data_IF_262261898047
#
_entry.id   IF_262261898047
#
_cell.length_a   1.000
_cell.length_b   1.000
_cell.length_c   1.000
_cell.angle_alpha   90.00
_cell.angle_beta   90.00
_cell.angle_gamma   90.00
#
_symmetry.space_group_name_H-M   'P 1'
#
loop_
_entity.id
_entity.type
_entity.pdbx_description
1 polymer ?
#
# COMPACT_ATOMS: atom_id res chain seq x y z
N UNK A 1 -4.26 11.15 24.33
CA UNK A 1 -3.16 11.68 24.22
C UNK A 1 -2.60 12.24 22.95
N UNK A 2 -1.81 13.57 23.64
CA UNK A 2 -2.50 14.93 22.54
C UNK A 2 -2.30 15.07 21.40
N UNK A 3 -2.89 15.42 20.42
CA UNK A 3 -3.32 15.84 19.31
C UNK A 3 -2.22 17.11 18.50
N UNK A 4 -0.96 17.18 18.96
CA UNK A 4 -0.42 18.12 18.55
C UNK A 4 0.92 17.59 18.63
N UNK A 5 1.43 16.72 18.94
CA UNK A 5 2.70 16.35 18.02
C UNK A 5 2.72 17.01 16.22
N UNK A 6 3.35 18.26 16.29
CA UNK A 6 3.23 19.01 14.86
C UNK A 6 4.26 18.27 14.23
N UNK A 7 3.86 17.18 13.12
CA UNK A 7 4.89 16.46 12.58
C UNK A 7 6.16 17.49 12.45
N UNK A 8 7.19 16.92 12.68
CA UNK A 8 8.65 17.63 12.70
C UNK A 8 9.20 16.76 11.96
N UNK A 9 9.33 17.39 10.53
CA UNK A 9 10.22 16.35 9.61
C UNK A 9 11.52 17.55 9.44
N UNK A 10 12.90 16.43 9.45
CA UNK A 10 14.22 16.31 9.19
C UNK A 10 13.92 16.67 8.09
N UNK A 11 14.94 17.45 7.22
CA UNK A 11 15.16 17.27 5.74
C UNK A 11 16.81 17.67 5.86
N UNK A 12 17.64 16.62 5.80
CA UNK A 12 19.37 17.33 5.90
C UNK A 12 19.72 16.52 4.09
N UNK A 13 20.79 17.83 4.47
CA UNK A 13 21.64 18.25 3.40
C UNK A 13 23.15 17.58 3.55
N UNK A 14 23.43 17.13 2.54
CA UNK A 14 25.07 16.67 3.44
C UNK A 14 26.28 16.18 1.90
N UNK A 15 27.17 16.09 2.01
CA UNK A 15 28.74 15.85 0.98
C UNK A 15 28.94 14.61 1.40
N UNK A 16 29.13 13.64 0.52
CA UNK A 16 29.79 12.64 1.14
C UNK A 16 30.52 12.25 0.84
N UNK A 17 31.77 13.65 0.29
CA UNK A 17 33.25 13.96 0.49
C UNK A 17 33.49 14.89 1.29
N UNK A 18 32.81 14.86 2.66
CA UNK A 18 33.00 15.27 3.64
C UNK A 18 33.48 17.04 3.58
N UNK A 19 33.50 17.75 2.72
CA UNK A 19 33.78 19.13 2.26
C UNK A 19 32.84 20.02 3.36
N UNK A 20 33.68 20.82 3.37
CA UNK A 20 32.90 21.98 4.19
C UNK A 20 31.60 22.54 2.87
N UNK A 21 30.28 22.87 3.70
CA UNK A 21 29.24 23.04 2.78
C UNK A 21 29.22 24.32 2.66
N UNK A 22 30.04 25.19 3.47
CA UNK A 22 29.42 26.44 4.12
C UNK A 22 30.23 27.45 2.72
N UNK A 23 31.44 26.58 2.17
CA UNK A 23 32.65 26.90 0.95
C UNK A 23 31.58 26.40 -0.39
N UNK A 24 30.75 25.85 -0.58
CA UNK A 24 30.34 25.02 -2.04
C UNK A 24 29.27 26.19 -2.41
N UNK A 25 29.65 26.45 -3.87
CA UNK A 25 28.17 27.71 -4.58
C UNK A 25 27.48 26.45 -4.59
N UNK A 26 27.58 25.23 -4.96
CA UNK A 26 26.54 23.88 -5.03
C UNK A 26 25.31 23.96 -3.89
N UNK A 27 25.65 24.10 -2.79
CA UNK A 27 25.17 24.32 -1.20
C UNK A 27 24.34 25.23 -1.05
N UNK A 28 24.32 25.94 -1.89
CA UNK A 28 23.40 27.41 -2.09
C UNK A 28 22.35 27.44 -3.10
N UNK A 29 23.00 26.79 -3.96
CA UNK A 29 21.69 26.40 -5.07
C UNK A 29 21.18 24.66 -4.61
N UNK A 30 21.04 23.98 -3.94
CA UNK A 30 20.83 22.54 -3.12
C UNK A 30 19.57 23.46 -2.31
N UNK A 31 19.51 24.23 -1.35
CA UNK A 31 19.49 24.67 -0.50
C UNK A 31 18.32 25.87 -1.14
N UNK A 32 18.70 26.68 -1.77
CA UNK A 32 17.56 27.25 -2.80
C UNK A 32 16.60 26.51 -3.64
N UNK A 33 16.82 25.08 -4.38
CA UNK A 33 15.67 23.91 -4.86
C UNK A 33 15.24 23.85 -3.38
N UNK A 34 15.91 23.38 -2.47
CA UNK A 34 15.18 22.82 -1.46
C UNK A 34 13.74 23.70 -1.01
N UNK A 35 14.31 25.39 -0.66
CA UNK A 35 12.86 26.36 -0.07
C UNK A 35 12.37 26.45 -1.48
N UNK A 36 12.83 26.19 -2.30
CA UNK A 36 11.59 26.53 -3.90
C UNK A 36 10.36 25.21 -3.75
N UNK A 37 10.82 23.93 -3.24
CA UNK A 37 10.01 23.12 -2.95
C UNK A 37 8.87 23.20 -2.29
N UNK A 38 9.82 23.73 -0.80
CA UNK A 38 8.95 23.78 0.01
C UNK A 38 7.58 24.71 0.01
N UNK A 39 8.14 26.08 -0.59
CA UNK A 39 8.01 26.90 -0.99
C UNK A 39 6.13 26.88 -1.80
N UNK A 40 6.67 26.05 -3.35
CA UNK A 40 5.40 25.53 -4.04
C UNK A 40 4.66 24.46 -3.19
N UNK A 41 5.60 23.76 -2.32
CA UNK A 41 4.19 23.13 -1.08
C UNK A 41 2.90 23.71 -1.10
N UNK A 42 3.49 24.95 -0.23
CA UNK A 42 2.35 25.93 0.41
C UNK A 42 1.33 26.46 -0.53
N UNK A 43 1.30 26.02 -2.18
CA UNK A 43 0.33 25.85 -3.24
C UNK A 43 0.03 24.84 -3.50
N UNK A 44 0.47 23.72 -3.20
CA UNK A 44 -0.37 22.61 -3.38
C UNK A 44 -1.23 22.14 -3.06
N UNK A 45 -2.46 21.60 -3.34
CA UNK A 45 -3.44 21.74 -3.36
C UNK A 45 -3.68 19.86 -3.20
N UNK A 46 -3.59 19.46 -1.83
CA UNK A 46 -4.07 18.24 -1.74
C UNK A 46 -5.17 17.44 -1.09
N UNK A 47 -6.23 16.56 -1.23
CA UNK A 47 -7.22 16.33 -0.33
C UNK A 47 -7.17 15.90 0.62
N UNK A 48 -5.69 15.43 0.74
CA UNK A 48 -5.18 15.14 2.37
C UNK A 48 -4.78 16.27 3.03
N UNK A 49 -5.03 17.68 2.21
CA UNK A 49 -4.27 18.63 3.53
C UNK A 49 -4.85 19.55 2.63
N UNK A 50 -5.65 20.71 3.19
CA UNK A 50 -6.40 21.57 3.27
C UNK A 50 -5.05 23.00 3.00
N UNK A 51 -5.23 23.83 2.22
CA UNK A 51 -4.60 25.08 1.87
C UNK A 51 -4.27 25.73 2.97
N UNK A 52 -5.33 25.87 4.01
CA UNK A 52 -5.12 26.78 5.46
C UNK A 52 -4.13 26.53 6.10
N UNK A 53 -3.78 24.81 6.30
CA UNK A 53 -3.29 23.94 6.77
C UNK A 53 -1.65 24.23 6.12
N UNK A 54 -1.57 24.17 5.02
CA UNK A 54 -0.15 23.87 4.52
C UNK A 54 -0.02 25.74 4.79
N UNK A 55 -0.44 26.54 4.66
CA UNK A 55 -0.37 27.89 4.64
C UNK A 55 0.62 27.83 6.70
N UNK A 56 0.32 27.15 7.42
CA UNK A 56 0.93 27.17 8.90
C UNK A 56 2.27 26.39 8.71
N UNK A 57 2.81 26.11 7.77
CA UNK A 57 3.33 25.37 7.48
C UNK A 57 4.91 26.14 7.85
N UNK A 58 6.07 25.88 8.44
CA UNK A 58 7.29 26.69 8.66
C UNK A 58 7.93 25.70 9.27
N UNK A 59 8.89 26.43 8.38
CA UNK A 59 10.85 25.57 8.07
C UNK A 59 12.11 27.00 8.86
N UNK A 60 12.59 26.10 9.70
CA UNK A 60 13.82 26.98 9.76
C UNK A 60 14.77 26.33 9.16
N UNK A 61 15.75 27.07 8.99
CA UNK A 61 17.27 26.40 8.44
C UNK A 61 18.26 26.99 8.94
N UNK A 62 19.30 26.75 8.97
CA UNK A 62 20.76 27.33 9.30
C UNK A 62 20.93 28.12 7.95
N UNK A 63 21.22 29.53 8.46
CA UNK A 63 21.36 30.80 7.58
C UNK A 63 22.54 31.27 7.86
N UNK A 64 23.65 31.76 7.26
CA UNK A 64 24.92 32.64 7.26
C UNK A 64 25.03 33.76 8.54
N UNK A 65 23.51 34.25 8.59
CA UNK A 65 23.62 35.43 9.42
C UNK A 65 22.42 34.60 10.82
N UNK A 66 22.75 33.89 11.58
CA UNK A 66 22.32 33.11 12.14
C UNK A 66 23.18 33.01 13.15
N UNK A 67 22.78 33.30 14.40
CA UNK A 67 23.76 33.59 15.36
C UNK A 67 24.35 31.92 15.80
N UNK A 68 26.00 32.15 15.71
CA UNK A 68 27.04 30.83 16.45
C UNK A 68 26.47 29.99 17.05
N UNK A 69 25.28 30.01 18.05
CA UNK A 69 25.24 29.81 18.86
C UNK A 69 23.58 28.54 18.84
N UNK A 70 22.94 28.85 17.34
CA UNK A 70 21.62 28.49 16.86
C UNK A 70 22.44 27.22 15.84
N UNK A 71 23.64 27.99 15.06
CA UNK A 71 24.00 27.46 13.86
C UNK A 71 24.59 25.80 14.12
N UNK A 72 25.27 25.88 15.76
CA UNK A 72 25.83 24.49 16.31
C UNK A 72 24.88 23.47 16.07
N UNK A 73 22.94 23.63 16.04
CA UNK A 73 22.29 23.14 16.45
C UNK A 73 21.61 22.33 14.91
N UNK A 74 22.33 22.84 13.96
CA UNK A 74 21.75 22.68 12.34
C UNK A 74 22.90 22.33 11.47
N UNK A 75 24.18 22.03 12.10
CA UNK A 75 24.91 22.42 11.07
C UNK A 75 25.82 20.91 12.46
N UNK A 76 26.36 19.90 10.93
CA UNK A 76 27.36 18.97 11.60
C UNK A 76 28.45 19.56 12.07
N UNK A 77 29.19 19.43 13.01
CA UNK A 77 30.47 19.18 13.59
C UNK A 77 31.71 19.69 12.69
N UNK A 78 31.88 19.27 11.95
CA UNK A 78 32.75 19.09 10.57
C UNK A 78 32.27 19.86 9.34
N UNK A 79 30.63 20.68 9.65
CA UNK A 79 30.29 21.24 8.39
C UNK A 79 29.95 20.57 7.40
N UNK A 80 30.02 19.33 7.06
CA UNK A 80 29.62 18.28 6.01
C UNK A 80 28.04 17.96 5.98
N UNK A 81 27.69 18.63 7.10
CA UNK A 81 26.26 17.92 6.77
C UNK A 81 25.21 19.41 7.63
N UNK A 82 23.65 19.79 7.33
CA UNK A 82 22.82 20.77 7.37
C UNK A 82 21.52 20.07 7.56
N UNK A 83 21.12 20.19 8.28
CA UNK A 83 19.44 20.31 8.58
C UNK A 83 18.86 21.03 8.67
N UNK A 84 17.54 20.84 8.28
CA UNK A 84 16.20 21.41 8.32
C UNK A 84 14.97 21.05 8.48
N UNK A 85 14.63 22.15 9.88
CA UNK A 85 13.71 21.41 10.58
C UNK A 85 12.37 22.07 9.37
N UNK A 86 11.11 21.12 9.00
CA UNK A 86 10.00 21.45 8.39
C UNK A 86 8.86 21.16 9.69
N UNK A 87 8.28 22.19 10.33
CA UNK A 87 7.13 21.80 10.93
C UNK A 87 5.41 21.45 10.26
N UNK A 88 5.03 20.53 10.41
CA UNK A 88 3.61 20.97 9.69
C UNK A 88 2.56 19.78 10.39
N UNK A 89 1.01 19.82 9.94
CA UNK A 89 0.07 18.85 10.48
C UNK A 89 -0.19 17.94 9.64
N UNK A 90 0.43 17.79 8.33
CA UNK A 90 -0.63 16.76 7.39
C UNK A 90 0.96 15.90 6.62
N UNK A 91 0.36 14.65 6.12
CA UNK A 91 1.21 13.73 5.48
C UNK A 91 1.30 14.17 4.44
N UNK A 92 3.20 14.15 4.54
CA UNK A 92 3.45 15.36 3.27
C UNK A 92 4.01 14.63 2.12
N UNK A 93 3.38 13.21 1.56
CA UNK A 93 4.39 12.14 0.60
C UNK A 93 4.69 12.98 -0.66
N UNK A 94 4.03 13.78 -1.36
CA UNK A 94 4.22 14.54 -2.59
C UNK A 94 5.64 15.37 -2.28
N UNK A 95 5.48 16.06 -1.10
CA UNK A 95 7.13 16.99 -0.76
C UNK A 95 8.35 16.19 -1.15
N UNK A 96 7.77 14.85 -0.25
CA UNK A 96 9.04 14.17 -0.02
C UNK A 96 9.67 13.05 -1.58
N UNK A 97 8.65 13.19 -2.21
CA UNK A 97 8.37 12.84 -3.62
C UNK A 97 9.45 13.63 -4.88
N UNK A 98 9.00 15.14 -4.08
CA UNK A 98 9.56 16.38 -4.97
C UNK A 98 11.13 16.50 -4.07
N UNK A 99 11.47 16.44 -3.43
CA UNK A 99 12.69 16.62 -2.81
C UNK A 99 13.33 15.65 -2.63
N UNK A 100 13.48 14.35 -3.16
CA UNK A 100 13.80 12.88 -3.65
C UNK A 100 14.61 13.33 -5.31
N UNK A 101 13.77 14.34 -6.03
CA UNK A 101 13.76 14.26 -7.12
C UNK A 101 15.49 15.60 -7.51
N UNK A 102 15.75 15.86 -6.21
CA UNK A 102 16.78 16.77 -6.05
C UNK A 102 18.13 16.46 -5.91
N UNK A 103 17.79 15.27 -4.83
CA UNK A 103 18.54 14.14 -4.29
C UNK A 103 19.91 13.69 -5.96
N UNK A 104 21.20 13.87 -5.66
CA UNK A 104 22.14 14.15 -6.90
C UNK A 104 22.18 14.92 -8.02
N UNK A 105 21.47 15.68 -8.11
CA UNK A 105 21.24 16.90 -9.12
C UNK A 105 22.16 18.11 -9.22
N UNK A 106 22.93 18.46 -7.55
CA UNK A 106 23.53 19.44 -6.93
C UNK A 106 25.05 19.00 -6.76
N UNK A 107 26.08 18.59 -7.92
CA UNK A 107 27.43 18.92 -7.43
C UNK A 107 27.65 17.49 -6.53
N UNK A 108 26.91 16.44 -6.69
CA UNK A 108 27.30 15.38 -5.49
C UNK A 108 26.91 15.36 -4.26
N UNK A 109 26.08 16.57 -4.19
CA UNK A 109 25.35 16.89 -3.08
C UNK A 109 24.20 15.98 -2.47
N UNK A 110 23.70 15.51 -1.36
CA UNK A 110 22.91 14.37 -1.29
C UNK A 110 21.81 15.19 -0.43
N UNK A 111 20.47 14.46 -0.31
CA UNK A 111 18.95 15.27 0.43
C UNK A 111 18.15 14.09 0.40
N UNK A 112 18.21 14.14 2.09
CA UNK A 112 17.12 13.02 2.61
C UNK A 112 16.06 13.92 3.46
N UNK A 113 15.10 13.19 3.48
CA UNK A 113 14.09 13.15 4.33
C UNK A 113 14.18 11.92 5.77
N UNK A 114 14.30 12.81 6.99
CA UNK A 114 14.15 11.82 8.24
C UNK A 114 12.86 12.46 9.14
N UNK A 115 12.25 11.29 9.39
CA UNK A 115 11.07 11.30 10.83
C UNK A 115 10.54 10.37 10.85
N UNK A 116 9.59 10.16 12.46
CA UNK A 116 9.07 8.78 12.39
C UNK A 116 8.14 8.47 10.93
N UNK A 117 7.51 9.25 10.74
CA UNK A 117 6.28 9.24 9.18
C UNK A 117 7.12 9.30 8.35
N UNK A 118 8.28 9.80 7.62
CA UNK A 118 8.87 9.46 6.89
C UNK A 118 9.83 8.18 6.45
N UNK A 119 10.01 7.51 7.77
CA UNK A 119 10.30 6.22 7.94
C UNK A 119 9.43 4.98 7.52
N UNK A 120 7.95 5.18 8.18
CA UNK A 120 7.07 4.48 7.76
C UNK A 120 6.48 4.94 6.56
N UNK A 121 6.52 5.58 5.56
CA UNK A 121 6.40 5.96 3.97
C UNK A 121 7.37 5.39 3.72
N UNK A 122 8.91 5.57 3.80
CA UNK A 122 9.28 4.67 3.00
C UNK A 122 9.43 3.30 3.23
N UNK A 123 9.19 2.71 4.72
CA UNK A 123 9.11 1.01 4.93
C UNK A 123 7.70 0.50 3.94
N UNK A 124 6.76 1.46 3.48
CA UNK A 124 5.49 1.02 2.80
C UNK A 124 5.45 1.06 1.43
N UNK A 125 6.67 2.12 0.90
CA UNK A 125 6.78 2.34 -0.16
C UNK A 125 7.68 0.70 -0.73
N UNK A 126 8.57 0.34 -0.02
CA UNK A 126 9.72 -0.79 0.00
C UNK A 126 9.21 -2.01 -0.34
N UNK A 127 7.85 -1.77 1.02
CA UNK A 127 6.97 -3.16 1.28
C UNK A 127 6.20 -3.29 -0.13
N UNK A 128 5.54 -2.08 -0.83
CA UNK A 128 5.23 -2.45 -1.89
C UNK A 128 5.64 -2.70 -3.37
N UNK A 129 6.87 -2.23 -3.43
CA UNK A 129 7.57 -2.33 -4.02
C UNK A 129 8.05 -4.34 -4.17
N UNK A 130 8.57 -4.78 -2.91
CA UNK A 130 8.74 -6.00 -2.68
C UNK A 130 7.91 -6.66 -3.31
N UNK A 131 6.81 -6.39 -2.39
CA UNK A 131 5.47 -7.02 -2.77
C UNK A 131 4.70 -7.44 -4.26
N UNK A 132 4.74 -6.26 -5.20
CA UNK A 132 4.98 -6.24 -6.45
C UNK A 132 6.17 -7.42 -7.25
N UNK A 133 7.19 -6.95 -6.94
CA UNK A 133 8.58 -8.12 -7.60
C UNK A 133 8.23 -9.68 -7.08
N UNK A 134 7.77 -9.84 -5.94
CA UNK A 134 7.26 -11.10 -5.67
C UNK A 134 5.78 -11.82 -6.32
N UNK A 135 5.23 -10.96 -6.27
CA UNK A 135 3.73 -11.32 -7.37
C UNK A 135 4.07 -11.69 -8.89
N UNK A 136 4.74 -10.86 -9.65
CA UNK A 136 4.93 -11.40 -10.86
C UNK A 136 5.99 -12.23 -11.00
N UNK A 137 7.02 -12.55 -10.03
CA UNK A 137 7.34 -14.15 -9.99
C UNK A 137 6.60 -15.11 -9.49
N UNK A 138 5.78 -14.93 -8.70
CA UNK A 138 4.91 -15.82 -7.92
C UNK A 138 3.69 -16.11 -8.96
N UNK A 139 3.40 -15.22 -9.28
CA UNK A 139 1.42 -15.80 -10.21
C UNK A 139 1.75 -16.40 -11.44
N UNK A 140 3.20 -16.52 -11.89
CA UNK A 140 3.21 -17.40 -13.18
C UNK A 140 3.13 -18.75 -12.80
N UNK A 141 4.04 -19.04 -11.74
CA UNK A 141 4.32 -20.20 -10.89
C UNK A 141 2.93 -20.87 -10.30
N UNK A 142 2.91 -19.83 -10.11
CA UNK A 142 1.24 -20.59 -9.22
C UNK A 142 -0.12 -20.78 -9.92
N UNK A 143 -0.32 -20.48 -11.33
CA UNK A 143 -0.31 -20.42 -12.73
C UNK A 143 -0.20 -21.67 -12.96
N UNK A 144 1.49 -21.89 -13.43
CA UNK A 144 1.09 -23.10 -14.24
C UNK A 144 1.06 -24.72 -12.89
N UNK A 145 1.27 -24.25 -11.78
CA UNK A 145 0.80 -25.31 -10.48
C UNK A 145 -0.51 -26.23 -10.62
N UNK A 146 -1.53 -24.69 -10.99
CA UNK A 146 -2.79 -24.88 -11.15
C UNK A 146 -3.33 -25.49 -12.14
N UNK A 147 -2.69 -25.33 -13.76
CA UNK A 147 -2.72 -26.19 -14.81
C UNK A 147 -2.29 -26.93 -14.41
N UNK A 148 -1.05 -27.57 -13.95
CA UNK A 148 -0.70 -29.17 -13.68
C UNK A 148 -1.98 -29.30 -13.01
N UNK A 149 -2.31 -29.53 -11.85
CA UNK A 149 -3.45 -29.78 -10.91
C UNK A 149 -4.45 -29.87 -11.75
N UNK A 150 -4.88 -29.04 -12.71
CA UNK A 150 -6.68 -28.84 -13.09
C UNK A 150 -6.49 -29.97 -14.58
N UNK A 151 -5.34 -30.09 -14.93
CA UNK A 151 -5.61 -30.95 -16.55
C UNK A 151 -5.98 -30.09 -17.63
N UNK A 152 -6.42 -28.67 -17.51
CA UNK A 152 -7.11 -27.79 -18.41
C UNK A 152 -6.47 -25.89 -18.02
N UNK A 153 -6.24 -25.99 -19.04
CA UNK A 153 -6.07 -24.29 -19.20
C UNK A 153 -6.73 -23.50 -18.44
N UNK A 154 -8.04 -23.57 -19.38
CA UNK A 154 -9.17 -22.83 -19.02
C UNK A 154 -9.42 -22.52 -17.53
N UNK A 155 -9.22 -23.80 -17.10
CA UNK A 155 -9.48 -24.31 -15.35
C UNK A 155 -8.92 -23.46 -14.58
N UNK A 156 -7.44 -23.32 -14.96
CA UNK A 156 -6.56 -22.59 -14.05
C UNK A 156 -6.57 -21.15 -14.36
N UNK A 157 -6.81 -20.54 -15.36
CA UNK A 157 -7.56 -18.98 -15.66
C UNK A 157 -8.89 -18.78 -14.62
N UNK A 158 -9.32 -19.87 -14.15
CA UNK A 158 -10.69 -19.27 -13.36
C UNK A 158 -10.27 -18.45 -12.12
N UNK A 159 -8.93 -19.11 -11.64
CA UNK A 159 -8.59 -17.96 -10.14
C UNK A 159 -7.78 -16.65 -10.56
N UNK A 160 -7.73 -16.11 -11.48
CA UNK A 160 -7.66 -15.14 -11.89
C UNK A 160 -8.52 -14.39 -12.27
N UNK A 161 -9.40 -15.08 -13.42
CA UNK A 161 -10.72 -14.65 -13.28
C UNK A 161 -11.68 -14.30 -11.99
N UNK A 162 -11.44 -14.83 -11.29
CA UNK A 162 -12.45 -14.35 -9.62
C UNK A 162 -11.60 -13.33 -9.27
N UNK A 163 -10.56 -13.28 -9.10
CA UNK A 163 -9.72 -12.34 -8.73
C UNK A 163 -9.47 -10.75 -9.15
N UNK A 164 -9.67 -10.89 -10.56
CA UNK A 164 -10.23 -9.57 -11.24
C UNK A 164 -11.72 -9.20 -10.79
N UNK A 165 -12.94 -10.26 -10.79
CA UNK A 165 -14.19 -9.78 -10.82
C UNK A 165 -13.88 -9.24 -8.81
N UNK A 166 -13.46 -10.06 -7.85
CA UNK A 166 -13.37 -9.31 -6.67
C UNK A 166 -12.77 -8.17 -7.03
N UNK A 167 -11.47 -7.86 -7.10
CA UNK A 167 -11.10 -6.39 -7.20
C UNK A 167 -11.63 -5.62 -7.84
N UNK A 168 -12.49 -6.18 -9.04
CA UNK A 168 -13.75 -4.59 -9.45
C UNK A 168 -14.30 -4.11 -8.54
N UNK A 169 -15.53 -5.49 -8.02
CA UNK A 169 -16.14 -5.51 -7.07
C UNK A 169 -16.22 -5.26 -5.59
N UNK A 170 -14.62 -5.22 -5.32
CA UNK A 170 -14.56 -4.49 -4.08
C UNK A 170 -14.48 -3.01 -4.29
N UNK A 171 -13.67 -2.61 -5.58
CA UNK A 171 -13.60 -0.79 -5.73
C UNK A 171 -14.78 -0.50 -6.02
N UNK A 172 -15.84 -1.02 -6.77
CA UNK A 172 -16.90 -0.45 -6.66
C UNK A 172 -18.06 -0.38 -5.44
N UNK A 173 -17.84 -1.29 -4.25
CA UNK A 173 -18.53 -1.45 -3.10
C UNK A 173 -17.72 -0.41 -2.26
N UNK A 174 -15.96 0.08 -2.54
CA UNK A 174 -15.41 0.93 -1.56
C UNK A 174 -15.90 2.35 -2.19
N UNK A 175 -15.79 2.57 -3.44
CA UNK A 175 -16.57 3.88 -3.98
C UNK A 175 -17.96 4.24 -3.23
N UNK A 176 -19.29 3.08 -3.61
CA UNK A 176 -20.42 3.17 -2.48
C UNK A 176 -20.40 3.55 -1.14
N UNK A 177 -18.76 2.59 -0.66
CA UNK A 177 -19.16 3.24 0.74
C UNK A 177 -18.56 4.74 1.13
N UNK A 178 -17.35 4.97 0.21
CA UNK A 178 -17.22 6.02 -0.11
C UNK A 178 -18.08 7.51 0.40
N UNK A 179 -19.02 7.41 -0.78
CA UNK A 179 -20.41 7.88 -0.82
C UNK A 179 -21.19 8.00 0.84
N UNK A 180 -21.51 6.96 1.51
CA UNK A 180 -22.05 6.97 2.83
C UNK A 180 -21.58 7.71 3.89
N UNK A 181 -20.13 7.59 3.76
CA UNK A 181 -19.26 7.85 4.76
C UNK A 181 -17.95 8.38 4.06
N UNK A 182 -18.41 9.41 4.11
CA UNK A 182 -17.10 10.35 2.93
C UNK A 182 -15.89 10.89 4.48
N UNK A 183 -15.67 10.55 5.70
CA UNK A 183 -14.22 10.31 6.54
C UNK A 183 -13.65 9.49 6.03
N UNK A 184 -13.97 8.04 6.08
CA UNK A 184 -13.22 6.70 5.65
C UNK A 184 -12.35 7.26 4.79
N UNK A 185 -10.58 6.54 4.65
CA UNK A 185 -9.86 7.17 3.85
C UNK A 185 -9.30 5.86 3.49
N UNK A 186 -9.64 5.55 2.00
CA UNK A 186 -9.02 4.44 1.04
C UNK A 186 -8.19 4.78 0.43
N UNK A 187 -7.84 5.71 0.65
CA UNK A 187 -6.20 5.96 -0.58
C UNK A 187 -4.87 5.80 0.51
N UNK A 188 -5.32 4.72 0.64
CA UNK A 188 -4.23 4.04 1.55
C UNK A 188 -2.63 3.03 0.67
N UNK A 189 -1.52 3.02 0.76
CA UNK A 189 -0.76 2.55 0.00
C UNK A 189 -0.96 0.19 0.16
N UNK A 190 -1.86 0.50 0.49
CA UNK A 190 -2.37 -0.88 1.19
C UNK A 190 -2.65 -2.17 -0.38
N UNK A 191 -3.12 -1.51 -1.33
CA UNK A 191 -3.77 -1.99 -2.01
C UNK A 191 -3.63 -3.23 -2.95
N UNK A 192 -1.70 -3.52 -3.10
CA UNK A 192 -1.09 -4.28 -3.12
C UNK A 192 -1.10 -5.54 -2.46
N UNK A 193 -1.15 -5.10 -1.37
CA UNK A 193 -0.62 -6.21 -0.09
C UNK A 193 -2.77 -6.88 0.08
N UNK A 194 -3.47 -6.33 -0.31
CA UNK A 194 -4.87 -6.89 0.07
C UNK A 194 -4.55 -7.81 -1.39
N UNK A 195 -4.32 -7.11 -2.78
CA UNK A 195 -4.12 -8.18 -3.91
C UNK A 195 -3.63 -9.23 -4.06
N UNK A 196 -2.71 -9.27 -2.94
CA UNK A 196 -1.56 -10.44 -3.38
C UNK A 196 -2.24 -11.76 -2.25
N UNK A 197 -2.94 -10.94 -0.66
CA UNK A 197 -3.59 -11.75 -0.25
C UNK A 197 -5.20 -12.28 -0.68
N UNK A 198 -5.82 -11.82 -1.81
CA UNK A 198 -6.59 -11.85 -2.28
C UNK A 198 -5.92 -13.15 -3.63
N UNK A 199 -5.18 -12.89 -4.32
CA UNK A 199 -4.90 -13.67 -5.23
C UNK A 199 -4.55 -15.10 -4.72
N UNK A 200 -3.47 -15.32 -3.11
CA UNK A 200 -3.52 -16.78 -2.91
C UNK A 200 -4.66 -17.37 -2.02
N UNK A 201 -5.52 -16.75 -1.65
CA UNK A 201 -7.20 -17.17 -1.22
C UNK A 201 -7.78 -17.35 -2.50
N UNK A 202 -7.70 -17.39 -4.04
CA UNK A 202 -8.29 -17.35 -4.97
C UNK A 202 -8.16 -18.89 -5.76
N UNK A 203 -6.26 -18.60 -5.57
CA UNK A 203 -5.42 -20.31 -5.89
C UNK A 203 -5.95 -21.07 -5.15
N UNK A 204 -6.14 -20.96 -4.13
CA UNK A 204 -6.54 -22.38 -2.58
C UNK A 204 -7.57 -22.68 -2.92
N UNK A 205 -8.86 -21.51 -3.45
CA UNK A 205 -9.96 -21.71 -2.96
C UNK A 205 -10.67 -22.60 -4.77
N UNK A 206 -9.83 -22.07 -5.77
CA UNK A 206 -10.15 -22.80 -7.18
C UNK A 206 -9.95 -23.65 -7.18
N UNK A 207 -8.49 -24.03 -6.84
CA UNK A 207 -7.92 -25.94 -6.18
C UNK A 207 -8.39 -26.72 -5.70
N UNK A 208 -9.33 -26.11 -4.68
CA UNK A 208 -9.99 -26.92 -3.75
C UNK A 208 -11.38 -27.33 -4.24
N UNK A 209 -11.90 -26.17 -5.51
CA UNK A 209 -12.95 -26.74 -6.09
C UNK A 209 -12.98 -27.82 -7.12
N UNK A 210 -11.84 -27.15 -8.14
CA UNK A 210 -11.20 -28.21 -9.35
C UNK A 210 -10.63 -29.37 -9.05
N UNK A 211 -10.64 -29.59 -7.72
CA UNK A 211 -9.37 -31.45 -7.32
C UNK A 211 -10.59 -31.71 -6.94
N UNK A 212 -11.50 -31.51 -5.76
CA UNK A 212 -12.64 -32.47 -5.78
C UNK A 212 -14.30 -32.64 -6.92
N UNK A 213 -14.35 -31.18 -7.86
CA UNK A 213 -14.92 -31.54 -9.40
C UNK A 213 -14.04 -32.78 -10.14
N UNK A 214 -13.04 -32.87 -10.08
CA UNK A 214 -12.26 -34.11 -10.40
C UNK A 214 -12.60 -35.22 -9.97
N UNK A 215 -12.55 -35.55 -8.71
CA UNK A 215 -12.66 -36.53 -8.17
C UNK A 215 -13.98 -37.09 -8.31
N UNK A 216 -15.48 -36.08 -8.35
CA UNK A 216 -16.41 -36.56 -8.50
C UNK A 216 -16.69 -36.86 -9.99
N UNK A 217 -16.34 -36.42 -10.84
CA UNK A 217 -16.42 -36.97 -12.35
C UNK A 217 -15.52 -38.15 -12.26
N UNK A 218 -14.31 -38.34 -11.86
CA UNK A 218 -13.55 -39.50 -11.96
C UNK A 218 -14.32 -40.73 -11.19
N UNK A 219 -15.27 -40.90 -10.08
CA UNK A 219 -15.67 -41.29 -9.60
C UNK A 219 -17.27 -41.92 -10.43
N UNK A 220 -17.96 -40.56 -11.14
CA UNK A 220 -18.64 -41.21 -11.75
C UNK A 220 -18.71 -40.47 -13.31
N UNK A 221 -18.03 -41.36 -14.37
CA UNK A 221 -18.13 -40.85 -15.61
C UNK A 221 -19.70 -40.89 -16.08
N UNK A 222 -19.49 -39.70 -16.86
CA UNK A 222 -20.84 -39.96 -17.79
C UNK A 222 -21.57 -38.57 -17.85
N UNK A 223 -22.23 -37.83 -19.03
CA UNK A 223 -22.81 -36.61 -18.54
C UNK A 223 -24.10 -36.43 -18.29
N UNK A 224 -24.43 -37.53 -17.85
CA UNK A 224 -26.05 -37.17 -16.81
C UNK A 224 -25.82 -37.15 -15.34
N UNK A 225 -24.17 -37.42 -14.56
CA UNK A 225 -23.91 -37.40 -13.43
C UNK A 225 -23.12 -36.08 -13.32
N UNK A 226 -22.73 -35.16 -14.81
CA UNK A 226 -22.22 -33.87 -14.50
C UNK A 226 -23.06 -32.99 -13.46
N UNK A 227 -24.31 -32.87 -13.16
CA UNK A 227 -24.75 -31.79 -12.23
C UNK A 227 -24.83 -32.49 -10.74
N UNK A 228 -25.13 -33.71 -10.58
CA UNK A 228 -24.45 -34.52 -9.37
C UNK A 228 -23.10 -34.09 -8.62
N UNK A 229 -22.27 -34.09 -9.79
CA UNK A 229 -20.96 -33.86 -9.21
C UNK A 229 -20.67 -32.26 -8.80
N UNK A 230 -21.08 -31.59 -9.74
CA UNK A 230 -20.52 -30.22 -9.17
C UNK A 230 -21.80 -30.11 -8.19
N UNK A 231 -22.98 -30.71 -7.88
CA UNK A 231 -23.66 -30.50 -6.93
C UNK A 231 -23.12 -30.62 -5.46
N UNK A 232 -22.65 -31.94 -5.68
CA UNK A 232 -21.61 -32.65 -4.35
C UNK A 232 -20.54 -31.51 -4.65
N UNK A 233 -19.57 -31.38 -5.67
CA UNK A 233 -18.75 -30.27 -5.11
C UNK A 233 -19.08 -29.03 -4.09
N UNK A 234 -20.14 -28.27 -4.88
CA UNK A 234 -20.62 -26.96 -3.79
C UNK A 234 -21.16 -27.36 -2.77
N UNK A 235 -21.67 -28.46 -2.04
CA UNK A 235 -22.06 -28.63 -0.97
C UNK A 235 -20.99 -29.66 0.04
N UNK A 236 -19.38 -29.95 -0.37
CA UNK A 236 -18.44 -30.26 0.18
C UNK A 236 -17.65 -28.89 0.17
N UNK A 237 -17.03 -29.02 -0.43
CA UNK A 237 -15.95 -27.72 -1.21
C UNK A 237 -16.14 -26.32 -1.13
N UNK A 238 -17.62 -26.20 -1.26
CA UNK A 238 -18.08 -24.87 -1.46
C UNK A 238 -18.42 -24.53 0.29
N UNK A 239 -18.97 -25.80 1.09
CA UNK A 239 -19.20 -25.68 2.73
C UNK A 239 -17.41 -25.02 3.12
N UNK A 240 -16.66 -25.66 2.76
CA UNK A 240 -15.00 -24.95 3.31
C UNK A 240 -14.44 -23.82 2.95
N UNK A 241 -15.06 -23.58 1.80
CA UNK A 241 -14.62 -22.11 1.18
C UNK A 241 -14.99 -21.36 2.12
N UNK A 242 -16.53 -21.62 2.45
CA UNK A 242 -17.55 -20.95 3.09
C UNK A 242 -17.21 -20.41 4.45
N UNK A 243 -16.59 -21.40 4.86
CA UNK A 243 -16.47 -21.63 6.32
C UNK A 243 -14.75 -20.64 6.56
N UNK A 244 -14.19 -20.86 5.81
CA UNK A 244 -13.17 -20.06 5.96
C UNK A 244 -12.92 -18.40 5.20
N UNK A 245 -13.83 -18.47 4.44
CA UNK A 245 -14.65 -17.00 4.43
C UNK A 245 -15.28 -16.53 5.90
N UNK A 246 -15.62 -16.68 6.21
CA UNK A 246 -16.35 -16.60 7.45
C UNK A 246 -15.15 -16.35 8.54
N UNK A 247 -14.43 -17.61 8.48
CA UNK A 247 -13.58 -17.19 9.40
C UNK A 247 -12.48 -16.46 9.61
N UNK A 248 -12.01 -15.60 8.39
CA UNK A 248 -11.24 -14.42 7.74
C UNK A 248 -11.93 -13.39 7.97
N UNK A 249 -13.17 -13.26 7.42
CA UNK A 249 -14.00 -11.93 7.63
C UNK A 249 -14.05 -11.66 9.36
N UNK A 250 -14.19 -12.81 10.27
CA UNK A 250 -14.31 -12.50 11.57
C UNK A 250 -13.32 -11.77 12.18
N UNK A 251 -12.36 -12.64 11.73
CA UNK A 251 -10.53 -12.30 11.65
C UNK A 251 -10.29 -10.63 11.38
N UNK A 252 -10.55 -10.48 10.44
CA UNK A 252 -10.43 -9.35 10.05
C UNK A 252 -11.09 -7.86 10.39
N UNK A 253 -12.45 -8.23 10.92
CA UNK A 253 -13.82 -7.45 11.63
C UNK A 253 -13.08 -7.05 13.03
N UNK A 254 -12.51 -7.91 13.57
CA UNK A 254 -11.92 -7.85 15.00
C UNK A 254 -10.62 -7.02 14.96
N UNK A 255 -10.09 -7.06 14.00
CA UNK A 255 -8.90 -6.23 14.20
C UNK A 255 -9.23 -4.54 14.09
N UNK A 256 -10.28 -4.35 13.68
CA UNK A 256 -11.07 -2.92 13.37
C UNK A 256 -11.35 -2.22 15.02
N UNK A 257 -11.15 -3.23 16.12
CA UNK A 257 -11.04 -2.89 17.43
C UNK A 257 -9.99 -2.54 18.18
N UNK A 258 -8.89 -2.71 17.11
CA UNK A 258 -7.96 -2.91 18.13
C UNK A 258 -7.27 -1.65 17.86
N UNK A 259 -6.62 -0.43 19.11
CA UNK A 259 -6.35 0.80 19.00
C UNK A 259 -5.85 1.39 17.99
N UNK A 260 -5.03 0.77 17.19
CA UNK A 260 -3.90 1.55 16.72
C UNK A 260 -4.45 0.98 15.19
N UNK A 261 -5.64 0.58 15.19
CA UNK A 261 -6.85 0.07 13.66
C UNK A 261 -7.56 0.81 13.66
N UNK A 262 -7.77 1.39 14.90
CA UNK A 262 -9.04 2.23 14.81
C UNK A 262 -9.27 3.58 14.40
N UNK A 263 -7.94 3.72 13.33
CA UNK A 263 -8.04 5.47 12.73
C UNK A 263 -8.68 4.93 11.47
N UNK A 264 -9.28 6.46 11.27
CA UNK A 264 -10.75 6.08 9.73
C UNK A 264 -9.32 5.29 8.49
N UNK A 265 -7.97 5.85 8.30
CA UNK A 265 -7.17 5.18 6.94
C UNK A 265 -7.20 3.44 7.80
N UNK A 266 -6.75 3.17 8.25
CA UNK A 266 -6.29 1.68 8.81
C UNK A 266 -7.80 1.28 8.85
N UNK A 267 -9.11 1.77 9.37
CA UNK A 267 -10.29 1.07 10.06
C UNK A 267 -10.64 0.97 7.68
N UNK A 268 -10.45 1.97 7.11
CA UNK A 268 -11.04 1.36 5.41
C UNK A 268 -10.19 0.43 4.99
N UNK A 269 -9.10 0.37 5.33
CA UNK A 269 -7.92 -0.94 5.15
C UNK A 269 -8.86 -2.04 5.05
N UNK A 270 -8.99 -2.53 6.18
CA UNK A 270 -9.72 -3.24 7.17
C UNK A 270 -10.84 -3.54 6.42
N UNK A 271 -11.75 -2.42 6.26
CA UNK A 271 -13.21 -2.92 5.77
C UNK A 271 -12.90 -3.23 4.38
N UNK A 272 -11.90 -2.52 3.31
CA UNK A 272 -11.90 -3.08 1.80
C UNK A 272 -11.32 -4.71 1.80
N UNK A 273 -10.87 -5.04 3.18
CA UNK A 273 -9.98 -6.33 2.86
C UNK A 273 -11.27 -7.24 3.36
N UNK A 274 -12.01 -6.54 4.18
CA UNK A 274 -13.30 -7.88 4.66
C UNK A 274 -14.31 -7.78 3.22
N UNK A 275 -14.35 -6.96 2.59
CA UNK A 275 -15.05 -6.63 1.32
C UNK A 275 -14.15 -7.76 0.14
N UNK A 276 -13.36 -7.54 -0.08
CA UNK A 276 -12.51 -8.72 -1.03
C UNK A 276 -12.86 -10.22 -0.70
N UNK A 277 -12.48 -10.11 0.97
CA UNK A 277 -12.63 -12.24 1.07
C UNK A 277 -13.65 -12.19 0.81
N UNK A 278 -15.38 -11.21 0.67
CA UNK A 278 -16.43 -11.56 1.00
C UNK A 278 -16.81 -12.01 -0.61
N UNK A 279 -16.75 -10.91 -1.30
CA UNK A 279 -16.78 -11.01 -2.69
C UNK A 279 -15.94 -12.26 -3.44
N UNK A 280 -14.86 -12.31 -3.05
CA UNK A 280 -13.96 -13.64 -3.27
C UNK A 280 -14.70 -15.19 -3.35
N UNK A 281 -14.90 -15.07 -1.83
CA UNK A 281 -16.09 -16.16 -1.52
C UNK A 281 -17.01 -16.87 -2.70
N UNK A 282 -17.86 -15.50 -2.76
CA UNK A 282 -18.52 -16.00 -3.81
C UNK A 282 -18.27 -16.13 -5.44
N UNK A 283 -17.22 -14.99 -5.07
CA UNK A 283 -16.72 -15.08 -7.19
C UNK A 283 -15.80 -16.82 -7.42
N UNK A 284 -15.19 -17.03 -6.30
CA UNK A 284 -15.02 -18.15 -6.24
C UNK A 284 -15.81 -19.59 -6.04
N UNK A 285 -17.04 -19.23 -5.99
CA UNK A 285 -18.40 -20.59 -5.95
C UNK A 285 -18.79 -20.20 -7.36
N UNK A 286 -19.30 -19.23 -7.62
CA UNK A 286 -19.91 -19.09 -8.94
C UNK A 286 -19.47 -19.21 -10.42
N UNK A 287 -17.93 -19.01 -10.33
CA UNK A 287 -17.26 -18.95 -11.61
C UNK A 287 -16.36 -19.95 -11.89
N UNK A 288 -15.74 -20.98 -11.40
CA UNK A 288 -15.81 -22.28 -11.49
C UNK A 288 -17.09 -23.29 -11.81
N UNK A 289 -17.78 -22.93 -11.53
CA UNK A 289 -19.20 -23.48 -11.15
C UNK A 289 -20.00 -23.14 -12.71
N UNK A 290 -19.59 -21.85 -13.44
CA UNK A 290 -19.99 -22.01 -14.66
C UNK A 290 -19.45 -21.89 -15.39
N UNK A 291 -18.17 -22.25 -15.60
CA UNK A 291 -16.90 -22.62 -16.47
C UNK A 291 -16.78 -24.02 -16.31
N UNK A 292 -17.76 -24.79 -15.83
CA UNK A 292 -17.41 -26.27 -15.23
C UNK A 292 -18.18 -27.09 -16.34
#
# INVERSE_FOLDING_TARGET
ANSSLLGLESVVVWSPTQQDLTRMPEFTQARSAVDRVLQSAKQLRTPACPREVLAKMTWTSYAPWMPTSLAKQFLSADKSASTFLVQHTCNLAEIRQQLATIDQKHGGLRVAVGSPNAVVAASVVESMQQVTHHMWICAPIMWALLWWNTGSMFRALTAFICLLCSMFGTRAVTVIIKWVWPALNFSGPNEVVIMFIELALCLDYCLFFWTRFSQERGARPGPEHFKAALQTTLQTSGAVILVSVCVLVIGTLAMCFYPDQNNLGALATNVQLVIGILLLGVYSLVVPASVA
#
